data_IF_384656023934
#
_entry.id   IF_384656023934
#
_cell.length_a   1.000
_cell.length_b   1.000
_cell.length_c   1.000
_cell.angle_alpha   90.00
_cell.angle_beta   90.00
_cell.angle_gamma   90.00
#
_symmetry.space_group_name_H-M   'P 1'
#
loop_
_entity.id
_entity.type
_entity.pdbx_description
1 polymer ?
#
# COMPACT_ATOMS: atom_id res chain seq x y z
N UNK A 1 -43.15 -32.13 -51.90
CA UNK A 1 -43.00 -33.90 -51.16
C UNK A 1 -41.82 -33.55 -50.27
N UNK A 2 -41.71 -34.12 -48.92
CA UNK A 2 -42.45 -35.37 -48.36
C UNK A 2 -41.08 -36.16 -48.84
N UNK A 3 -40.70 -36.47 -47.91
CA UNK A 3 -39.54 -37.34 -47.68
C UNK A 3 -39.73 -37.76 -45.89
N UNK A 4 -39.67 -38.33 -45.24
CA UNK A 4 -39.91 -39.10 -43.95
C UNK A 4 -39.03 -40.56 -43.35
N UNK A 5 -39.05 -40.97 -42.11
CA UNK A 5 -38.63 -41.85 -41.69
C UNK A 5 -36.99 -41.48 -41.71
N UNK A 6 -36.36 -41.65 -40.30
CA UNK A 6 -35.74 -43.16 -39.53
C UNK A 6 -35.43 -43.10 -38.38
N UNK A 7 -36.37 -43.27 -37.24
CA UNK A 7 -36.30 -44.24 -35.65
C UNK A 7 -35.57 -43.67 -34.70
N UNK A 8 -36.25 -43.87 -33.70
CA UNK A 8 -35.41 -44.54 -32.70
C UNK A 8 -34.93 -43.49 -31.59
N UNK A 9 -35.47 -43.03 -30.48
CA UNK A 9 -35.14 -43.76 -28.97
C UNK A 9 -36.36 -44.12 -28.50
N UNK A 10 -35.89 -45.44 -27.97
CA UNK A 10 -36.91 -45.77 -26.57
C UNK A 10 -36.16 -46.31 -25.55
N UNK A 11 -35.59 -45.57 -24.49
CA UNK A 11 -35.47 -46.09 -22.87
C UNK A 11 -36.51 -45.04 -22.08
N UNK A 12 -37.48 -45.47 -21.77
CA UNK A 12 -37.94 -46.30 -20.14
C UNK A 12 -37.05 -45.90 -18.87
N UNK A 13 -38.35 -45.51 -18.38
CA UNK A 13 -38.29 -44.76 -16.79
C UNK A 13 -37.94 -46.01 -16.14
N UNK A 14 -37.11 -46.55 -15.55
CA UNK A 14 -36.60 -47.06 -14.13
C UNK A 14 -36.53 -46.40 -12.99
N UNK A 15 -37.31 -45.97 -12.27
CA UNK A 15 -37.63 -45.34 -11.01
C UNK A 15 -36.70 -46.31 -9.65
N UNK A 16 -36.61 -45.81 -8.73
CA UNK A 16 -36.87 -46.19 -7.19
C UNK A 16 -35.30 -47.08 -6.87
N UNK A 17 -35.30 -46.40 -5.61
CA UNK A 17 -34.12 -46.73 -4.46
C UNK A 17 -32.69 -46.97 -4.69
N UNK A 18 -32.09 -46.51 -3.40
CA UNK A 18 -31.00 -46.77 -2.83
C UNK A 18 -29.59 -45.69 -3.44
N UNK A 19 -29.30 -44.75 -3.07
CA UNK A 19 -28.34 -44.32 -2.47
C UNK A 19 -28.43 -43.58 -1.28
N UNK A 20 -28.07 -43.75 -0.14
CA UNK A 20 -28.10 -42.91 1.46
C UNK A 20 -26.57 -42.15 1.44
N UNK A 21 -26.41 -41.52 2.12
CA UNK A 21 -25.38 -40.57 2.26
C UNK A 21 -24.75 -40.10 1.21
N UNK A 22 -23.62 -38.55 2.28
CA UNK A 22 -23.08 -38.05 1.09
C UNK A 22 -23.73 -36.37 0.67
N UNK A 23 -24.58 -36.23 1.51
CA UNK A 23 -24.57 -34.13 1.55
C UNK A 23 -24.06 -33.59 2.25
N UNK A 24 -22.61 -32.96 2.19
CA UNK A 24 -21.63 -32.20 3.00
C UNK A 24 -21.82 -30.78 2.78
N UNK A 25 -22.15 -30.37 3.98
CA UNK A 25 -22.47 -28.78 3.89
C UNK A 25 -21.58 -27.82 3.50
N UNK A 26 -21.85 -26.67 2.39
CA UNK A 26 -21.07 -25.59 1.97
C UNK A 26 -20.41 -25.03 3.75
N UNK A 27 -19.78 -24.12 3.01
CA UNK A 27 -19.06 -23.26 3.98
C UNK A 27 -20.12 -22.33 4.47
N UNK A 28 -20.36 -22.48 5.84
CA UNK A 28 -21.14 -21.91 6.69
C UNK A 28 -20.37 -20.26 7.17
N UNK A 29 -20.49 -18.90 6.41
CA UNK A 29 -20.07 -17.86 7.41
C UNK A 29 -20.92 -18.28 8.97
N UNK A 30 -19.95 -17.71 9.63
CA UNK A 30 -19.90 -17.90 10.99
C UNK A 30 -18.95 -17.09 11.80
N UNK A 31 -19.21 -16.08 12.49
CA UNK A 31 -18.39 -14.81 13.02
C UNK A 31 -18.13 -15.73 14.44
N UNK A 32 -16.60 -15.72 14.77
CA UNK A 32 -15.93 -16.00 15.92
C UNK A 32 -15.08 -14.66 16.34
N UNK A 33 -15.77 -13.46 16.67
CA UNK A 33 -14.90 -12.82 17.78
C UNK A 33 -15.39 -13.49 18.88
N UNK A 34 -15.00 -13.92 19.78
CA UNK A 34 -14.76 -14.98 20.81
C UNK A 34 -14.36 -13.79 22.12
N UNK A 35 -15.28 -13.35 22.48
CA UNK A 35 -14.84 -12.44 23.73
C UNK A 35 -14.17 -13.16 24.56
N UNK A 36 -12.70 -13.67 24.43
CA UNK A 36 -11.90 -14.08 25.62
C UNK A 36 -12.07 -13.23 27.03
N UNK A 37 -12.86 -14.08 27.62
CA UNK A 37 -12.75 -13.41 28.82
C UNK A 37 -10.85 -13.70 29.87
N UNK A 38 -10.40 -12.23 30.10
CA UNK A 38 -9.16 -12.49 30.09
C UNK A 38 -8.96 -13.12 31.55
N UNK A 39 -9.19 -14.34 31.91
CA UNK A 39 -8.32 -15.23 32.99
C UNK A 39 -7.51 -15.41 33.02
N UNK A 40 -6.37 -15.56 34.35
CA UNK A 40 -4.97 -15.26 34.49
C UNK A 40 -3.76 -15.58 33.98
N UNK A 41 -4.06 -16.79 32.44
CA UNK A 41 -3.42 -17.90 32.13
C UNK A 41 -2.87 -16.98 30.78
N UNK A 42 -3.47 -15.78 30.40
CA UNK A 42 -2.90 -14.73 29.15
C UNK A 42 -1.85 -14.70 28.67
N UNK A 43 -0.73 -14.99 29.68
CA UNK A 43 0.65 -14.70 29.79
C UNK A 43 1.67 -15.52 28.88
N UNK A 44 0.81 -16.66 28.91
CA UNK A 44 1.94 -17.78 28.21
C UNK A 44 1.47 -17.52 26.64
N UNK A 45 0.56 -17.38 26.15
CA UNK A 45 -0.07 -16.94 24.54
C UNK A 45 0.95 -16.03 23.78
N UNK A 46 1.73 -16.21 22.83
CA UNK A 46 2.82 -15.32 22.40
C UNK A 46 1.89 -14.57 21.22
N UNK A 47 0.39 -14.82 21.37
CA UNK A 47 -0.47 -14.16 19.92
C UNK A 47 -0.61 -12.71 19.63
N UNK A 48 -0.60 -11.92 18.52
CA UNK A 48 -0.89 -10.50 18.54
C UNK A 48 -1.55 -10.25 17.29
N UNK A 49 -2.57 -8.95 17.73
CA UNK A 49 -3.70 -8.72 16.47
C UNK A 49 -2.84 -8.27 15.39
N UNK A 50 -2.99 -8.50 13.92
CA UNK A 50 -3.03 -7.51 12.83
C UNK A 50 -4.02 -6.89 12.38
N UNK A 51 -3.99 -5.82 11.90
CA UNK A 51 -5.00 -4.90 11.07
C UNK A 51 -4.70 -4.57 9.96
N UNK A 52 -5.47 -4.61 8.69
CA UNK A 52 -5.17 -4.45 7.41
C UNK A 52 -5.72 -3.12 7.11
N UNK A 53 -4.59 -1.81 6.76
CA UNK A 53 -5.66 -0.52 6.43
C UNK A 53 -4.91 -0.27 4.99
N UNK A 54 -4.30 -1.06 4.45
CA UNK A 54 -4.05 -0.97 2.98
C UNK A 54 -4.52 -0.31 1.87
N UNK A 55 -6.09 -0.25 2.03
CA UNK A 55 -6.85 -0.15 0.96
C UNK A 55 -6.72 -1.59 0.11
N UNK A 56 -6.48 -2.99 0.15
CA UNK A 56 -6.41 -3.85 -0.60
C UNK A 56 -5.84 -5.34 0.29
N UNK A 57 -6.82 -6.22 -0.29
CA UNK A 57 -6.15 -7.17 -0.05
C UNK A 57 -4.57 -7.79 -0.08
N UNK A 58 -4.61 -8.46 1.28
CA UNK A 58 -2.95 -9.14 1.10
C UNK A 58 -3.06 -10.60 1.91
N UNK A 59 -1.69 -10.86 2.31
CA UNK A 59 -1.68 -12.09 2.80
C UNK A 59 -0.36 -11.96 3.87
N UNK A 60 -0.90 -12.24 4.64
CA UNK A 60 0.73 -12.00 6.06
C UNK A 60 0.57 -13.30 6.60
N UNK A 61 2.15 -13.83 6.94
CA UNK A 61 2.67 -14.83 7.46
C UNK A 61 3.69 -14.37 8.80
N UNK A 62 3.82 -14.70 9.93
CA UNK A 62 4.65 -14.47 11.23
C UNK A 62 6.10 -15.58 10.62
N UNK A 63 7.03 -15.08 10.40
CA UNK A 63 8.47 -16.03 10.67
C UNK A 63 8.86 -15.59 12.25
N UNK A 64 8.86 -16.48 13.53
CA UNK A 64 9.27 -16.51 14.58
C UNK A 64 10.56 -17.40 15.17
N UNK A 65 11.69 -16.52 15.42
CA UNK A 65 12.88 -17.35 16.16
C UNK A 65 12.18 -17.52 17.56
N UNK A 66 12.51 -18.92 17.77
CA UNK A 66 11.72 -19.95 18.93
C UNK A 66 12.38 -21.28 18.76
N UNK A 67 12.96 -20.85 20.65
CA UNK A 67 13.00 -22.25 20.92
C UNK A 67 12.44 -23.48 21.78
N UNK A 68 11.34 -24.12 20.98
CA UNK A 68 9.96 -24.92 21.76
C UNK A 68 11.28 -26.04 22.76
N UNK A 69 10.05 -26.40 24.13
CA UNK A 69 10.33 -27.20 24.60
C UNK A 69 10.77 -28.59 24.27
N UNK A 70 10.10 -29.22 23.04
CA UNK A 70 10.52 -30.10 22.24
C UNK A 70 11.82 -30.27 21.41
N UNK A 71 12.49 -29.20 21.56
CA UNK A 71 13.50 -28.59 20.39
C UNK A 71 14.97 -28.00 20.95
N UNK A 72 15.59 -28.72 21.29
CA UNK A 72 16.76 -27.89 22.16
C UNK A 72 17.57 -26.76 21.41
N UNK A 73 16.75 -26.69 20.20
CA UNK A 73 17.93 -25.85 18.98
C UNK A 73 16.75 -24.81 18.95
N UNK A 74 17.33 -23.21 18.82
CA UNK A 74 16.44 -22.04 18.22
C UNK A 74 16.47 -22.67 16.94
N UNK A 75 15.56 -22.16 16.11
CA UNK A 75 14.69 -22.10 14.65
C UNK A 75 13.85 -20.64 13.85
N UNK A 76 13.87 -20.77 12.72
CA UNK A 76 12.60 -19.62 12.34
C UNK A 76 11.31 -21.02 12.18
N UNK A 77 10.23 -20.43 13.39
CA UNK A 77 9.25 -21.34 12.52
C UNK A 77 7.83 -20.23 11.85
N UNK A 78 7.69 -20.92 10.66
CA UNK A 78 6.69 -19.80 9.73
C UNK A 78 4.88 -20.44 10.50
N UNK A 79 3.92 -19.01 10.58
CA UNK A 79 2.93 -19.05 10.96
C UNK A 79 2.43 -19.99 9.60
N UNK A 80 0.70 -20.15 10.14
CA UNK A 80 -0.17 -20.01 8.91
C UNK A 80 -0.22 -18.95 7.82
N UNK A 81 -0.49 -18.79 6.83
CA UNK A 81 -0.74 -17.60 5.91
C UNK A 81 -2.28 -16.92 6.12
N UNK A 82 -2.49 -15.87 6.63
CA UNK A 82 -3.77 -15.25 6.69
C UNK A 82 -3.80 -14.41 5.85
N UNK A 83 -5.18 -14.12 4.96
CA UNK A 83 -5.43 -13.45 4.09
C UNK A 83 -6.10 -11.76 4.81
N UNK A 84 -6.09 -11.12 4.70
CA UNK A 84 -6.33 -9.68 4.93
C UNK A 84 -7.51 -9.25 4.05
N UNK A 85 -8.48 -8.68 4.17
CA UNK A 85 -9.25 -8.04 2.80
C UNK A 85 -9.27 -6.37 3.84
N UNK A 86 -9.30 -5.04 3.20
CA UNK A 86 -9.17 -3.96 3.57
C UNK A 86 -9.78 -3.74 5.02
N UNK A 87 -9.13 -3.18 6.08
CA UNK A 87 -9.77 -3.24 7.78
C UNK A 87 -10.48 -4.55 7.95
N UNK A 88 -9.92 -5.53 7.63
CA UNK A 88 -9.80 -6.95 8.42
C UNK A 88 -8.73 -6.61 9.64
N UNK A 89 -9.16 -7.52 10.41
CA UNK A 89 -8.36 -8.04 11.39
C UNK A 89 -8.45 -9.30 12.17
N UNK A 90 -6.80 -9.93 11.99
CA UNK A 90 -6.79 -11.58 12.60
C UNK A 90 -5.79 -11.60 13.65
N UNK A 91 -6.24 -12.50 14.75
CA UNK A 91 -4.91 -12.99 15.48
C UNK A 91 -4.14 -13.62 15.13
N UNK A 92 -2.44 -13.73 14.75
CA UNK A 92 -1.70 -14.38 14.60
C UNK A 92 -1.24 -15.20 15.82
N UNK A 93 -2.01 -16.04 15.37
CA UNK A 93 -1.39 -17.48 16.47
C UNK A 93 0.14 -17.81 16.31
N UNK A 94 0.98 -18.02 17.20
CA UNK A 94 2.31 -18.42 17.04
C UNK A 94 2.75 -19.21 18.06
N UNK A 95 2.59 -19.24 19.59
CA UNK A 95 2.75 -19.94 20.58
C UNK A 95 2.06 -20.29 21.70
N UNK A 96 2.12 -21.08 22.37
CA UNK A 96 2.07 -20.79 23.65
C UNK A 96 3.75 -21.06 24.61
N UNK A 97 3.78 -20.65 25.28
CA UNK A 97 5.26 -20.89 25.61
C UNK A 97 4.54 -20.33 27.58
N UNK A 98 5.10 -21.70 28.44
CA UNK A 98 4.74 -21.80 29.85
C UNK A 98 6.20 -20.71 30.26
N UNK A 99 7.25 -21.13 30.34
CA UNK A 99 8.36 -20.28 30.87
C UNK A 99 8.68 -19.11 30.32
N UNK A 100 9.23 -17.97 31.30
CA UNK A 100 9.02 -16.62 30.96
C UNK A 100 10.16 -16.00 30.30
N UNK A 101 11.42 -16.98 30.87
CA UNK A 101 12.59 -16.69 30.17
C UNK A 101 12.77 -16.95 28.90
N UNK A 102 12.33 -18.00 27.81
CA UNK A 102 12.33 -18.51 26.68
C UNK A 102 11.19 -17.60 25.97
N UNK A 103 9.98 -17.18 26.87
CA UNK A 103 8.92 -16.26 25.84
C UNK A 103 9.82 -14.97 25.74
N UNK A 104 10.26 -14.41 26.88
CA UNK A 104 10.93 -13.13 26.78
C UNK A 104 11.95 -13.24 25.70
N UNK A 105 12.46 -13.91 25.12
CA UNK A 105 13.98 -14.15 24.30
C UNK A 105 12.97 -14.72 22.77
N UNK A 106 11.73 -14.68 22.49
CA UNK A 106 10.95 -14.87 21.07
C UNK A 106 10.87 -14.12 20.22
N UNK A 107 12.09 -13.88 19.35
CA UNK A 107 11.86 -12.56 18.04
C UNK A 107 10.60 -13.25 17.16
N UNK A 108 10.17 -11.78 16.37
CA UNK A 108 9.53 -12.19 14.99
C UNK A 108 9.64 -11.16 14.24
N UNK A 109 9.36 -11.45 12.56
CA UNK A 109 9.31 -10.37 11.70
C UNK A 109 7.95 -10.74 11.01
N UNK A 110 7.25 -10.25 10.70
CA UNK A 110 5.86 -9.81 9.96
C UNK A 110 6.42 -9.91 8.23
N UNK A 111 6.07 -11.07 7.75
CA UNK A 111 6.07 -11.15 5.97
C UNK A 111 4.92 -10.87 5.52
N UNK A 112 5.08 -9.69 4.50
CA UNK A 112 3.74 -9.62 3.83
C UNK A 112 3.33 -9.33 2.50
N UNK A 113 2.81 -9.67 1.72
CA UNK A 113 2.41 -10.50 0.53
C UNK A 113 0.75 -9.69 -0.08
N UNK A 114 1.65 -9.54 -1.51
CA UNK A 114 -0.08 -9.00 -2.53
C UNK A 114 -0.57 -10.39 -2.94
N UNK A 115 0.30 -11.45 -2.88
CA UNK A 115 -0.36 -12.96 -3.47
C UNK A 115 0.23 -13.84 -2.89
N UNK A 116 -1.31 -14.74 -2.75
CA UNK A 116 -1.10 -16.01 -1.90
C UNK A 116 0.11 -17.01 -1.65
N UNK A 117 0.84 -16.61 -3.66
CA UNK A 117 1.68 -18.00 -3.83
C UNK A 117 3.13 -17.49 -2.98
N UNK A 118 3.68 -16.58 -3.13
CA UNK A 118 4.55 -15.85 -2.69
C UNK A 118 4.51 -15.85 -1.36
N UNK A 119 4.04 -15.29 -0.51
CA UNK A 119 3.22 -15.97 0.87
C UNK A 119 3.29 -17.33 1.50
N UNK A 120 3.25 -18.22 0.39
CA UNK A 120 3.29 -19.43 0.39
C UNK A 120 4.66 -20.30 0.11
N UNK A 121 5.79 -19.90 -0.86
CA UNK A 121 6.77 -20.02 -1.36
C UNK A 121 7.95 -19.56 -0.79
N UNK A 122 7.53 -18.16 0.09
CA UNK A 122 8.30 -17.50 1.19
C UNK A 122 9.02 -18.56 2.26
N UNK A 123 10.76 -18.65 2.41
CA UNK A 123 11.18 -18.53 3.65
C UNK A 123 11.72 -17.30 4.73
N UNK A 124 12.36 -17.38 5.66
CA UNK A 124 12.88 -16.48 6.35
C UNK A 124 13.96 -15.93 5.46
N UNK A 125 15.12 -17.04 5.31
CA UNK A 125 16.20 -16.63 4.49
C UNK A 125 16.04 -16.37 3.23
N UNK A 126 15.07 -16.19 2.48
CA UNK A 126 14.85 -16.27 1.30
C UNK A 126 13.36 -14.37 1.10
N UNK A 127 13.35 -13.80 2.08
CA UNK A 127 12.41 -12.65 2.55
C UNK A 127 13.27 -11.67 1.82
N UNK A 128 12.49 -10.90 0.54
CA UNK A 128 12.95 -9.40 0.77
C UNK A 128 12.63 -8.09 1.97
N UNK A 129 13.92 -7.77 2.09
CA UNK A 129 13.61 -6.69 3.16
C UNK A 129 12.52 -5.94 3.11
N UNK A 130 11.70 -5.10 2.32
CA UNK A 130 10.82 -4.38 1.72
C UNK A 130 9.50 -5.37 1.66
N UNK A 131 9.67 -6.59 1.95
CA UNK A 131 7.99 -7.38 2.45
C UNK A 131 7.98 -7.90 4.10
N UNK A 132 9.36 -7.18 4.72
CA UNK A 132 9.23 -7.39 6.32
C UNK A 132 9.10 -6.86 6.81
N UNK A 133 8.70 -6.81 8.13
CA UNK A 133 8.52 -6.16 8.81
C UNK A 133 9.08 -6.59 10.63
N UNK A 134 10.05 -6.11 11.13
CA UNK A 134 10.45 -6.35 12.35
C UNK A 134 9.90 -5.94 13.32
N UNK A 135 9.14 -6.99 14.40
CA UNK A 135 8.52 -7.21 15.30
C UNK A 135 9.58 -7.30 16.61
N UNK A 136 10.63 -7.33 16.33
CA UNK A 136 11.50 -7.53 17.75
C UNK A 136 10.75 -8.68 18.78
N UNK A 137 10.63 -7.96 19.94
CA UNK A 137 10.44 -9.30 20.81
C UNK A 137 8.63 -9.60 21.20
N UNK A 138 8.28 -10.59 20.65
CA UNK A 138 6.74 -10.58 20.20
C UNK A 138 6.05 -9.85 21.48
N UNK A 139 6.67 -10.53 22.59
CA UNK A 139 5.77 -10.48 23.96
C UNK A 139 5.40 -9.16 24.57
N UNK A 140 6.18 -8.28 23.98
CA UNK A 140 6.03 -6.72 23.78
C UNK A 140 5.05 -6.65 22.79
N UNK A 141 4.13 -7.69 22.18
CA UNK A 141 2.78 -6.93 21.18
C UNK A 141 1.80 -7.59 22.36
N UNK A 142 1.95 -7.98 23.19
CA UNK A 142 0.46 -8.52 23.53
C UNK A 142 -0.48 -7.16 24.12
N UNK A 143 -1.32 -7.30 23.38
CA UNK A 143 -2.72 -6.58 23.51
C UNK A 143 -2.32 -5.37 22.93
N UNK A 144 -1.12 -5.21 21.71
CA UNK A 144 -1.38 -4.33 20.73
C UNK A 144 -1.99 -4.50 19.35
N UNK A 145 -1.90 -3.98 18.82
CA UNK A 145 -2.01 -4.40 17.24
C UNK A 145 -1.21 -3.55 16.48
N UNK A 146 -0.55 -4.52 15.68
CA UNK A 146 0.21 -4.06 14.67
C UNK A 146 -0.32 -3.80 13.50
N UNK A 147 -0.49 -2.82 12.86
CA UNK A 147 -1.33 -1.79 11.35
C UNK A 147 -0.69 -1.51 10.63
N UNK A 148 -1.51 -2.44 9.00
CA UNK A 148 0.00 -2.39 7.93
C UNK A 148 -1.04 -1.51 6.91
N UNK A 149 -0.42 -0.15 6.62
CA UNK A 149 -0.44 0.56 5.86
C UNK A 149 1.00 0.47 4.38
N UNK A 150 0.34 1.24 3.95
CA UNK A 150 1.24 0.95 2.22
C UNK A 150 1.98 2.69 1.97
N UNK A 151 3.56 1.95 1.33
CA UNK A 151 4.20 2.51 0.23
C UNK A 151 4.00 3.96 -0.22
N UNK A 152 3.14 4.69 -0.03
CA UNK A 152 2.27 5.45 -1.35
C UNK A 152 2.25 7.16 -1.51
N UNK A 153 3.24 7.59 -1.94
CA UNK A 153 3.51 8.68 -2.58
C UNK A 153 1.94 9.06 -3.26
N UNK A 154 1.22 10.27 -3.14
CA UNK A 154 0.00 10.23 -3.46
C UNK A 154 -1.27 11.02 -2.88
N UNK A 155 -1.86 11.77 -3.44
CA UNK A 155 -2.88 12.81 -2.89
C UNK A 155 -4.08 11.34 -2.29
N UNK A 156 -4.38 11.93 -1.54
CA UNK A 156 -5.56 11.05 -1.01
C UNK A 156 -7.03 11.89 -1.29
N UNK A 157 -6.76 12.57 -2.75
CA UNK A 157 -8.17 12.57 -3.67
C UNK A 157 -8.76 13.93 -3.04
N UNK A 158 -9.13 14.04 -2.11
CA UNK A 158 -10.18 15.30 -1.65
C UNK A 158 -9.59 16.36 -1.06
N UNK A 159 -8.01 16.98 -0.55
CA UNK A 159 -7.84 17.72 -0.20
C UNK A 159 -6.51 18.86 -0.49
N UNK A 160 -6.33 19.67 -0.19
CA UNK A 160 -5.70 20.68 -1.26
C UNK A 160 -5.61 22.14 -0.05
N UNK A 161 -4.48 21.44 0.83
CA UNK A 161 -3.86 22.74 1.68
C UNK A 161 -4.10 24.31 1.02
N UNK A 162 -5.15 25.20 1.25
CA UNK A 162 -4.95 26.84 0.87
C UNK A 162 -4.01 27.83 1.99
N UNK A 163 -2.37 26.96 1.62
CA UNK A 163 -1.36 27.67 2.56
C UNK A 163 -1.00 28.85 1.38
N UNK A 164 -1.38 30.25 1.96
CA UNK A 164 -1.10 30.90 1.95
C UNK A 164 0.09 31.61 2.53
N UNK A 165 1.47 31.31 1.87
CA UNK A 165 2.46 31.59 2.32
C UNK A 165 2.82 33.01 2.10
N UNK A 166 2.68 33.96 2.89
CA UNK A 166 2.81 35.19 2.95
C UNK A 166 4.63 35.29 2.90
N UNK A 167 4.90 34.88 0.98
CA UNK A 167 5.99 34.96 1.01
C UNK A 167 6.31 37.01 0.41
N UNK A 168 7.24 37.27 1.28
CA UNK A 168 6.87 38.75 1.20
C UNK A 168 6.78 39.57 -0.22
N UNK A 169 5.82 40.60 -0.47
CA UNK A 169 5.62 40.68 -1.77
C UNK A 169 7.16 42.05 -2.30
N UNK A 170 8.07 41.31 -3.58
CA UNK A 170 7.95 42.43 -4.85
C UNK A 170 7.96 41.93 -5.90
N UNK A 171 7.20 42.90 -6.45
CA UNK A 171 7.19 42.51 -7.97
C UNK A 171 5.49 41.63 -8.69
N UNK A 172 4.84 42.55 -9.06
CA UNK A 172 3.12 41.43 -9.94
C UNK A 172 3.62 40.20 -10.22
N UNK A 173 3.00 39.27 -9.56
CA UNK A 173 3.12 38.09 -9.61
C UNK A 173 2.48 38.02 -11.17
N UNK A 174 2.82 37.15 -12.39
CA UNK A 174 2.21 36.85 -13.77
C UNK A 174 0.71 36.34 -13.53
N UNK A 175 -0.05 36.82 -14.20
CA UNK A 175 -1.59 36.59 -13.61
C UNK A 175 -1.63 35.19 -14.28
N UNK A 176 -0.87 34.24 -15.48
CA UNK A 176 -0.44 33.36 -16.42
C UNK A 176 0.26 31.90 -15.45
N UNK A 177 0.87 32.62 -14.47
CA UNK A 177 1.82 30.84 -14.45
C UNK A 177 0.92 30.35 -13.61
N UNK A 178 1.58 28.79 -13.52
CA UNK A 178 0.74 27.27 -13.10
C UNK A 178 1.69 26.76 -11.78
N UNK A 179 2.53 27.63 -11.41
CA UNK A 179 3.44 27.40 -10.28
C UNK A 179 2.76 26.72 -8.96
N UNK A 180 3.41 25.67 -8.18
CA UNK A 180 3.14 24.99 -7.21
C UNK A 180 3.88 24.75 -6.37
N UNK A 181 4.26 25.02 -4.82
CA UNK A 181 5.18 23.96 -3.67
C UNK A 181 5.07 22.73 -4.12
N UNK A 182 6.03 21.73 -3.58
CA UNK A 182 6.16 21.03 -3.17
C UNK A 182 6.99 20.78 -2.22
N UNK A 183 6.70 20.05 -1.14
CA UNK A 183 7.55 19.64 0.14
C UNK A 183 7.55 18.51 0.36
N UNK A 184 8.83 18.17 0.69
CA UNK A 184 9.27 16.28 1.05
C UNK A 184 9.36 16.44 2.41
N UNK A 185 8.16 15.75 3.14
CA UNK A 185 8.00 14.98 4.33
C UNK A 185 8.69 13.34 4.63
N UNK A 186 9.29 12.60 3.18
CA UNK A 186 9.31 11.63 3.29
C UNK A 186 10.97 11.42 3.96
N UNK A 187 11.19 12.19 4.66
CA UNK A 187 12.59 11.38 5.60
C UNK A 187 13.82 11.37 5.20
N UNK A 188 13.74 10.93 3.54
CA UNK A 188 14.87 10.99 2.78
C UNK A 188 14.79 12.09 1.52
N UNK A 189 16.13 12.04 0.96
CA UNK A 189 16.04 13.37 -0.06
C UNK A 189 15.35 12.45 -1.03
N UNK A 190 15.04 13.52 -2.20
CA UNK A 190 14.31 13.01 -3.83
C UNK A 190 14.05 13.27 -4.74
N UNK A 191 14.61 13.39 -6.32
CA UNK A 191 14.27 13.56 -7.03
C UNK A 191 13.04 14.10 -7.86
N UNK A 192 12.83 15.24 -8.46
CA UNK A 192 11.61 15.76 -8.87
C UNK A 192 11.39 16.39 -9.80
N UNK A 193 10.21 15.75 -10.70
CA UNK A 193 10.35 16.81 -11.88
C UNK A 193 8.41 16.38 -12.38
N UNK A 194 7.89 17.35 -12.73
CA UNK A 194 6.58 17.53 -13.47
C UNK A 194 6.37 16.99 -14.44
N UNK A 195 5.72 16.32 -15.14
CA UNK A 195 5.17 16.26 -16.23
C UNK A 195 4.26 17.11 -16.58
N UNK A 196 3.53 18.15 -17.69
CA UNK A 196 2.57 19.04 -17.99
C UNK A 196 2.18 18.45 -18.91
N UNK A 197 0.73 17.64 -19.32
CA UNK A 197 0.19 18.04 -20.36
C UNK A 197 -0.77 19.46 -20.74
N UNK A 198 -0.05 19.63 -21.61
CA UNK A 198 -0.48 21.32 -22.39
C UNK A 198 -0.45 21.15 -23.84
N UNK A 199 -0.90 22.11 -24.35
CA UNK A 199 -0.99 22.38 -25.77
C UNK A 199 -0.58 23.63 -25.47
N UNK A 200 0.73 23.86 -26.62
CA UNK A 200 1.42 25.28 -26.77
C UNK A 200 0.48 26.32 -27.99
N UNK A 201 0.81 27.77 -27.95
CA UNK A 201 0.17 28.16 -28.73
C UNK A 201 0.17 27.65 -30.75
N UNK A 202 1.83 27.63 -30.39
CA UNK A 202 1.94 27.51 -32.13
C UNK A 202 1.70 25.66 -32.18
N UNK A 203 1.48 24.88 -31.56
CA UNK A 203 1.38 23.42 -31.46
C UNK A 203 -0.13 23.18 -31.30
N UNK A 204 -0.76 22.39 -32.09
CA UNK A 204 -2.10 21.84 -32.63
C UNK A 204 -2.82 20.62 -31.58
N UNK A 205 -1.07 19.83 -31.11
CA UNK A 205 -1.14 18.87 -30.63
C UNK A 205 -1.28 19.28 -29.05
N UNK A 206 -2.00 18.03 -27.80
CA UNK A 206 -1.41 17.85 -26.69
C UNK A 206 -0.28 17.14 -26.43
N UNK A 207 0.50 17.65 -25.65
CA UNK A 207 1.75 16.90 -25.60
C UNK A 207 2.09 17.11 -23.65
N UNK A 208 2.78 16.00 -23.13
CA UNK A 208 3.45 16.26 -21.77
C UNK A 208 5.09 17.09 -22.29
N UNK A 209 5.12 18.26 -21.62
CA UNK A 209 5.93 19.07 -21.54
C UNK A 209 7.25 18.52 -20.17
N UNK A 210 8.16 18.60 -19.98
CA UNK A 210 9.02 18.30 -18.26
C UNK A 210 9.87 19.32 -17.93
N UNK A 211 9.56 19.54 -17.08
CA UNK A 211 10.16 20.39 -16.06
C UNK A 211 11.74 20.18 -15.76
N UNK A 212 12.20 20.75 -15.51
CA UNK A 212 13.55 20.54 -15.10
C UNK A 212 13.47 19.50 -13.55
N UNK A 213 14.68 18.37 -13.62
CA UNK A 213 14.76 17.90 -12.47
C UNK A 213 15.53 18.75 -11.31
N UNK A 214 14.88 18.88 -9.97
CA UNK A 214 15.09 19.07 -8.59
C UNK A 214 15.44 18.16 -8.05
N UNK A 215 16.50 18.00 -7.20
CA UNK A 215 16.86 17.47 -5.89
C UNK A 215 15.60 18.22 -4.83
N UNK A 216 15.24 17.72 -4.05
CA UNK A 216 14.53 18.60 -2.86
C UNK A 216 14.74 17.62 -2.08
N UNK A 217 15.73 18.32 -0.74
CA UNK A 217 15.72 17.20 0.43
C UNK A 217 15.08 16.97 1.41
N UNK A 218 14.93 16.50 2.48
CA UNK A 218 14.39 16.06 3.38
C UNK A 218 14.02 17.55 3.80
N UNK A 219 12.83 17.35 4.35
CA UNK A 219 12.45 18.21 5.32
C UNK A 219 12.08 19.86 4.87
N UNK A 220 12.34 20.01 3.36
CA UNK A 220 12.47 21.22 2.44
C UNK A 220 10.97 21.21 1.52
N UNK A 221 11.03 22.68 1.32
CA UNK A 221 9.66 22.80 0.44
C UNK A 221 10.48 23.22 -0.55
N UNK A 222 10.01 23.76 -2.02
CA UNK A 222 10.73 24.12 -3.29
C UNK A 222 9.61 24.34 -4.22
N UNK A 223 9.96 25.64 -5.02
CA UNK A 223 8.87 25.62 -5.75
C UNK A 223 8.93 24.76 -7.43
N UNK A 224 8.10 24.28 -8.03
CA UNK A 224 8.35 23.92 -9.02
C UNK A 224 7.33 24.66 -10.58
N UNK A 225 8.48 25.69 -11.34
CA UNK A 225 8.05 26.31 -12.18
C UNK A 225 7.50 25.80 -13.47
N UNK A 226 6.40 26.48 -13.86
CA UNK A 226 5.94 26.35 -15.13
C UNK A 226 5.58 27.15 -15.99
N UNK A 227 6.61 26.36 -17.28
CA UNK A 227 6.36 27.51 -18.38
C UNK A 227 4.94 28.17 -18.40
N UNK A 228 4.86 29.20 -18.61
CA UNK A 228 3.91 30.62 -18.92
C UNK A 228 2.89 29.74 -20.03
N UNK A 229 1.81 29.61 -19.72
CA UNK A 229 0.27 29.49 -20.53
C UNK A 229 -0.49 30.68 -20.61
N UNK A 230 -0.05 31.45 -21.55
CA UNK A 230 -0.90 32.74 -21.98
C UNK A 230 -2.11 32.66 -22.53
N UNK A 231 -2.36 31.54 -23.71
CA UNK A 231 -3.94 30.95 -23.78
C UNK A 231 -4.67 30.56 -22.06
N UNK A 232 -5.61 31.14 -21.85
CA UNK A 232 -6.75 30.62 -20.57
C UNK A 232 -6.91 29.50 -20.87
N UNK A 233 -7.49 29.23 -21.77
CA UNK A 233 -8.20 27.67 -22.19
C UNK A 233 -7.18 26.40 -22.38
N UNK A 234 -6.44 26.54 -22.81
CA UNK A 234 -4.66 25.55 -22.86
C UNK A 234 -4.60 25.54 -20.98
N UNK A 235 -4.82 26.74 -20.77
CA UNK A 235 -4.04 26.88 -18.96
C UNK A 235 -5.06 26.26 -18.32
N UNK A 236 -6.59 26.38 -18.60
CA UNK A 236 -7.15 25.98 -17.20
C UNK A 236 -7.83 24.59 -17.22
N UNK A 237 -7.16 24.06 -19.24
CA UNK A 237 -7.23 22.34 -19.33
C UNK A 237 -5.83 21.55 -19.35
N UNK A 238 -4.78 22.19 -18.84
CA UNK A 238 -3.21 21.59 -18.66
C UNK A 238 -3.84 20.81 -17.11
N UNK A 239 -2.73 19.75 -17.53
CA UNK A 239 -2.58 18.67 -16.17
C UNK A 239 -1.39 18.64 -15.97
N UNK A 240 -1.22 18.49 -14.60
CA UNK A 240 0.04 17.80 -14.17
C UNK A 240 0.34 16.20 -13.36
N UNK A 241 1.68 16.33 -13.57
CA UNK A 241 1.90 14.59 -13.09
C UNK A 241 3.40 14.76 -12.17
N UNK A 242 3.51 14.60 -11.27
CA UNK A 242 4.91 14.75 -10.45
C UNK A 242 5.35 13.76 -10.42
N UNK A 243 6.25 13.25 -10.88
CA UNK A 243 7.05 12.25 -11.11
C UNK A 243 8.47 12.31 -9.71
N UNK A 244 8.59 11.79 -9.26
CA UNK A 244 9.58 11.13 -7.96
C UNK A 244 10.58 10.02 -8.51
N UNK A 245 11.69 9.86 -7.46
CA UNK A 245 12.97 8.76 -7.73
C UNK A 245 13.74 9.27 -6.57
N UNK A 246 14.44 8.52 -6.04
CA UNK A 246 15.24 8.17 -5.12
C UNK A 246 16.49 8.35 -5.56
N UNK A 247 17.26 9.02 -4.71
CA UNK A 247 18.39 9.98 -4.88
C UNK A 247 19.61 9.39 -5.48
N UNK A 248 19.77 7.99 -5.44
CA UNK A 248 20.07 6.80 -6.12
C UNK A 248 19.40 7.32 -7.51
N UNK A 249 18.86 7.33 -8.33
CA UNK A 249 18.11 7.31 -9.35
C UNK A 249 18.33 8.52 -9.98
N UNK A 250 19.30 9.46 -10.09
CA UNK A 250 19.22 10.84 -10.80
C UNK A 250 19.51 9.96 -12.28
N UNK A 251 20.00 9.41 -12.91
CA UNK A 251 20.07 9.19 -14.17
C UNK A 251 18.85 8.86 -15.21
N UNK A 252 17.81 7.66 -13.96
CA UNK A 252 16.70 7.55 -14.49
C UNK A 252 15.02 8.73 -14.62
N UNK A 253 15.70 9.52 -13.54
CA UNK A 253 14.67 10.90 -13.72
C UNK A 253 15.26 11.86 -14.62
N UNK A 254 16.32 11.58 -15.18
CA UNK A 254 17.58 12.60 -16.07
C UNK A 254 16.63 11.93 -17.92
N UNK A 255 16.41 10.79 -17.81
CA UNK A 255 15.83 9.80 -18.77
C UNK A 255 15.01 9.74 -18.61
N UNK A 256 14.19 9.67 -18.35
CA UNK A 256 12.28 9.49 -17.83
C UNK A 256 11.38 10.66 -18.88
N UNK A 257 10.62 9.87 -19.55
CA UNK A 257 9.58 9.98 -20.28
C UNK A 257 8.34 9.39 -19.46
N UNK A 258 7.16 10.83 -19.87
CA UNK A 258 5.65 10.29 -18.92
C UNK A 258 5.50 8.60 -19.52
N UNK A 259 5.65 8.53 -20.62
CA UNK A 259 4.90 7.19 -21.43
C UNK A 259 5.81 6.01 -20.32
N UNK A 260 7.22 5.83 -20.41
CA UNK A 260 8.25 4.95 -19.76
C UNK A 260 8.06 5.44 -18.24
N UNK A 261 7.76 6.62 -17.48
CA UNK A 261 7.56 6.34 -15.92
C UNK A 261 7.16 5.48 -15.70
N UNK A 262 7.63 4.78 -14.40
CA UNK A 262 6.90 3.47 -13.38
C UNK A 262 5.41 4.05 -12.77
N UNK A 263 4.00 3.52 -12.81
CA UNK A 263 3.16 3.92 -12.29
C UNK A 263 3.51 4.74 -10.48
N UNK A 264 4.27 4.01 -10.03
CA UNK A 264 4.94 4.21 -8.43
C UNK A 264 5.55 5.25 -8.53
N UNK A 265 5.70 5.68 -9.41
CA UNK A 265 6.89 7.19 -9.63
C UNK A 265 6.06 8.45 -10.02
N UNK A 266 4.75 8.12 -10.15
CA UNK A 266 3.77 8.92 -10.90
C UNK A 266 2.73 8.88 -9.89
N UNK A 267 3.05 10.34 -9.27
CA UNK A 267 1.57 11.10 -8.76
C UNK A 267 0.67 11.77 -9.60
N UNK A 268 -0.52 11.88 -9.72
CA UNK A 268 -1.35 12.45 -10.81
C UNK A 268 -1.85 13.36 -9.70
N UNK A 269 -1.43 15.06 -10.09
CA UNK A 269 -1.75 16.13 -9.73
C UNK A 269 -3.35 16.98 -10.17
N UNK A 270 -3.98 16.42 -11.41
CA UNK A 270 -5.07 16.40 -11.57
C UNK A 270 -4.21 18.31 -12.63
N UNK A 271 -5.77 18.92 -12.46
CA UNK A 271 -5.81 20.39 -13.16
C UNK A 271 -4.31 21.11 -12.86
N UNK A 272 -3.94 21.69 -13.22
CA UNK A 272 -2.68 22.42 -12.46
C UNK A 272 -3.03 23.82 -12.25
N UNK A 273 -4.16 24.67 -12.40
CA UNK A 273 -4.77 25.88 -11.92
C UNK A 273 -5.43 25.90 -10.97
N UNK A 274 -5.50 24.23 -10.52
CA UNK A 274 -6.19 24.07 -9.28
C UNK A 274 -5.12 24.35 -7.95
N UNK A 275 -3.85 23.93 -8.21
CA UNK A 275 -2.60 23.94 -7.45
C UNK A 275 -2.06 25.23 -7.42
N UNK A 276 -2.75 26.19 -7.66
CA UNK A 276 -2.29 27.58 -7.54
C UNK A 276 -1.95 28.20 -6.06
N UNK A 277 -1.33 28.37 -5.40
CA UNK A 277 -1.50 29.19 -4.27
C UNK A 277 -1.30 27.44 -3.09
N UNK A 278 -1.09 26.70 -3.55
CA UNK A 278 -1.24 25.39 -2.45
C UNK A 278 0.26 24.51 -2.59
N UNK A 279 0.17 23.57 -1.78
CA UNK A 279 1.56 23.01 -0.93
C UNK A 279 0.93 21.29 -1.73
N UNK A 280 1.92 20.49 -2.50
CA UNK A 280 1.83 19.19 -2.63
C UNK A 280 2.95 18.71 -1.75
N UNK A 281 2.56 18.03 -0.33
CA UNK A 281 3.25 17.23 0.87
C UNK A 281 3.14 16.02 0.07
N UNK A 282 4.72 15.75 -0.06
CA UNK A 282 4.84 14.40 -0.39
C UNK A 282 5.85 13.59 0.85
N UNK A 283 4.95 12.66 1.28
CA UNK A 283 5.03 11.74 2.36
C UNK A 283 5.45 10.35 2.04
N UNK A 284 5.75 9.18 2.77
CA UNK A 284 5.82 7.82 2.50
C UNK A 284 4.98 6.99 3.96
N UNK A 285 4.04 6.15 3.75
CA UNK A 285 3.07 5.36 5.00
C UNK A 285 3.62 3.88 5.18
N UNK A 286 4.88 3.96 5.75
CA UNK A 286 5.46 2.34 6.13
C UNK A 286 4.68 1.76 6.76
N UNK A 287 4.74 0.13 6.60
CA UNK A 287 4.26 -1.01 7.58
C UNK A 287 4.85 -0.55 8.37
N UNK A 288 4.23 -1.03 9.61
CA UNK A 288 4.50 -0.57 11.24
C UNK A 288 3.46 -1.12 11.98
N UNK A 289 4.31 -0.93 13.52
CA UNK A 289 3.61 -0.84 14.75
C UNK A 289 3.00 0.43 15.32
N UNK A 290 1.89 0.89 15.51
CA UNK A 290 1.50 1.86 15.67
C UNK A 290 1.44 2.98 16.62
N UNK A 291 2.27 1.99 17.78
CA UNK A 291 2.83 2.77 18.71
C UNK A 291 3.61 3.82 18.35
N UNK A 292 4.41 3.74 17.37
CA UNK A 292 5.24 4.85 16.59
C UNK A 292 4.91 5.59 15.63
N UNK A 293 3.51 4.92 15.34
CA UNK A 293 3.23 6.40 14.16
C UNK A 293 1.73 7.44 14.73
N UNK A 294 1.62 8.77 14.48
CA UNK A 294 1.13 10.01 14.29
C UNK A 294 0.00 9.42 13.39
N UNK A 295 -1.56 9.61 13.81
CA UNK A 295 -2.39 9.90 12.62
C UNK A 295 -2.16 11.49 12.16
N UNK A 296 -1.95 11.49 11.45
CA UNK A 296 -1.96 12.62 10.30
C UNK A 296 -2.89 12.68 8.99
N UNK A 297 -3.69 13.30 8.98
CA UNK A 297 -4.92 14.25 8.21
C UNK A 297 -3.92 15.19 6.94
N UNK A 298 -4.16 14.87 5.74
CA UNK A 298 -3.82 15.68 4.61
C UNK A 298 -4.56 17.00 5.37
N UNK A 299 -4.34 18.20 5.09
CA UNK A 299 -4.96 19.40 5.57
C UNK A 299 -5.57 19.82 4.16
#
# INVERSE_FOLDING_TARGET
MKRVNIFNITLSIIFTLLISSCLKDGPQNNKNLSNSNHGKNGYKELDFLVENLTGKTIYVTCFSYIKRHDFNRWRWDKSQIYKLNDKEKAVIDIDTIEDQETREHVYASLAIFDNEKDAQESTFELLDENNRLDLDKIYKLKNKVVKLGVEKYGFKKDILINTVANIENNNTIAQNELDFLVRNNTGKNVYICCFVYQKKEDDPVWRYDKTDIKLLERDQTMLVDIDTIDNEENRNLSKGYLAIFNEEDKETAEKSTFELLPVNNKITLGYLHQLKNKTVELEIERYGILDDFFEYSIK
#
